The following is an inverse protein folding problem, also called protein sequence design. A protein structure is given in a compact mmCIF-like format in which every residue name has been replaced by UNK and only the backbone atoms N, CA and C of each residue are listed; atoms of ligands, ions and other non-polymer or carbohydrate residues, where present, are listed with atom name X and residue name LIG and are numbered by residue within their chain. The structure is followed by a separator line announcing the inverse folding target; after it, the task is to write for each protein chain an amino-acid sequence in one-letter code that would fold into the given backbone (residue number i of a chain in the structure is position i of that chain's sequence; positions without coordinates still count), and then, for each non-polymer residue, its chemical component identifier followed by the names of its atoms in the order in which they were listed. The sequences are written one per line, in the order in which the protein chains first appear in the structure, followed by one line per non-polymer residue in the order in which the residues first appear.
data_IF_524580877861
#
_entry.id   IF_524580877861
#
_cell.length_a   1.000
_cell.length_b   1.000
_cell.length_c   1.000
_cell.angle_alpha   90.00
_cell.angle_beta   90.00
_cell.angle_gamma   90.00
#
_symmetry.space_group_name_H-M   'P 1'
#
loop_
_entity.id
_entity.type
_entity.pdbx_description
1 polymer ?
#
# COMPACT_ATOMS: atom_id res chain seq x y z
N UNK A 1 4.52 17.45 -2.05
CA UNK A 1 2.96 16.83 -2.39
C UNK A 1 3.37 16.21 -1.35
N UNK A 2 1.64 15.71 -0.56
CA UNK A 2 1.70 15.11 0.60
C UNK A 2 1.52 13.27 -0.44
N UNK A 3 2.19 12.16 0.37
CA UNK A 3 2.36 10.57 0.10
C UNK A 3 0.34 10.62 -0.03
N UNK A 4 -0.15 9.44 -0.74
CA UNK A 4 -0.90 9.22 -0.72
C UNK A 4 -0.86 7.62 0.31
N UNK A 5 0.45 7.14 0.88
CA UNK A 5 0.73 6.54 1.70
C UNK A 5 0.69 6.86 3.36
N UNK A 6 -0.33 6.61 4.16
CA UNK A 6 -0.50 6.73 5.55
C UNK A 6 0.38 5.19 6.28
N UNK A 7 1.08 5.30 7.16
CA UNK A 7 1.55 4.29 7.74
C UNK A 7 2.23 4.25 9.01
N UNK A 8 2.22 3.19 10.15
CA UNK A 8 2.42 2.86 11.02
C UNK A 8 3.06 1.88 11.31
N UNK A 9 4.38 1.56 11.69
CA UNK A 9 4.99 0.12 12.52
C UNK A 9 5.57 0.50 13.61
N UNK A 10 5.04 -0.41 14.39
CA UNK A 10 5.69 -0.54 15.50
C UNK A 10 6.40 -2.23 15.97
N UNK A 11 7.56 -1.78 16.49
CA UNK A 11 8.66 -3.06 16.92
C UNK A 11 7.89 -3.23 18.57
N UNK A 12 7.62 -5.00 18.85
CA UNK A 12 7.33 -5.18 19.63
C UNK A 12 7.98 -6.86 19.96
N UNK A 13 8.54 -7.42 21.06
CA UNK A 13 9.45 -7.82 21.40
C UNK A 13 10.48 -8.90 20.16
N UNK A 14 10.07 -9.68 19.41
CA UNK A 14 10.58 -10.59 17.93
C UNK A 14 9.71 -10.02 17.15
N UNK A 15 8.44 -9.27 17.08
CA UNK A 15 7.46 -8.62 15.82
C UNK A 15 7.35 -7.51 15.89
N UNK A 16 7.38 -6.52 14.70
CA UNK A 16 7.39 -5.44 14.02
C UNK A 16 5.56 -5.73 13.14
N UNK A 17 4.84 -5.20 13.77
CA UNK A 17 3.16 -4.58 13.20
C UNK A 17 3.40 -3.52 12.47
N UNK A 18 2.88 -3.74 11.14
CA UNK A 18 2.51 -2.81 10.03
C UNK A 18 0.98 -2.74 10.13
N UNK A 19 0.78 -1.17 9.89
CA UNK A 19 -0.68 -0.90 9.22
C UNK A 19 -0.52 0.11 8.36
N UNK A 20 -0.83 0.17 6.98
CA UNK A 20 -1.41 1.11 6.24
C UNK A 20 -2.57 1.28 5.66
N UNK A 21 -2.52 2.24 5.30
CA UNK A 21 -3.91 3.07 4.43
C UNK A 21 -3.41 3.64 3.39
N UNK A 22 -3.61 3.15 2.07
CA UNK A 22 -3.31 3.91 0.79
C UNK A 22 -4.27 4.85 0.54
N UNK A 23 -4.46 6.17 -0.27
CA UNK A 23 -5.37 6.75 -0.64
C UNK A 23 -5.43 6.22 -2.20
N UNK A 24 -6.11 5.93 -3.07
CA UNK A 24 -6.79 5.23 -4.35
C UNK A 24 -7.83 4.95 -4.04
N UNK A 25 -8.00 5.10 -5.72
CA UNK A 25 -9.89 5.42 -6.02
C UNK A 25 -10.06 3.57 -5.94
N UNK A 26 -9.24 2.61 -6.69
CA UNK A 26 -9.31 1.46 -6.63
C UNK A 26 -10.55 1.56 -7.74
N UNK A 27 -10.59 1.66 -8.74
CA UNK A 27 -12.20 2.29 -9.66
C UNK A 27 -11.80 0.25 -10.18
N UNK A 28 -13.10 -0.35 -10.67
CA UNK A 28 -13.05 -1.61 -11.10
C UNK A 28 -12.95 -1.64 -12.75
N UNK A 29 -13.73 -0.41 -13.10
CA UNK A 29 -13.93 -0.49 -14.56
C UNK A 29 -15.21 -0.65 -15.02
N UNK A 30 -16.20 -1.25 -13.62
CA UNK A 30 -17.70 -1.58 -14.07
C UNK A 30 -18.76 -0.80 -12.79
N UNK A 31 -18.38 0.57 -12.79
CA UNK A 31 -19.55 1.31 -12.38
C UNK A 31 -19.34 2.32 -13.48
N UNK A 32 -20.80 3.14 -13.50
CA UNK A 32 -20.95 4.33 -14.16
C UNK A 32 -20.83 5.39 -13.31
N UNK A 33 -20.66 6.48 -14.04
CA UNK A 33 -20.92 7.58 -13.32
C UNK A 33 -21.97 8.46 -13.60
N UNK A 34 -22.73 9.82 -13.29
CA UNK A 34 -23.92 10.33 -13.10
C UNK A 34 -24.08 10.34 -14.47
N UNK A 35 -23.61 9.96 -15.65
CA UNK A 35 -23.78 10.53 -16.95
C UNK A 35 -23.72 8.94 -17.70
N UNK A 36 -24.53 7.92 -17.11
CA UNK A 36 -24.21 6.26 -17.50
C UNK A 36 -22.60 6.05 -18.27
N UNK A 37 -21.75 6.70 -18.28
CA UNK A 37 -20.35 6.16 -18.54
C UNK A 37 -19.76 5.27 -17.73
N UNK A 38 -19.19 4.28 -18.08
CA UNK A 38 -18.26 3.79 -17.14
C UNK A 38 -17.27 4.39 -17.06
N UNK A 39 -16.87 4.44 -15.44
CA UNK A 39 -15.42 4.81 -15.09
C UNK A 39 -14.21 3.84 -15.09
N UNK A 40 -13.51 4.68 -16.20
CA UNK A 40 -12.36 3.45 -16.36
C UNK A 40 -11.74 2.87 -15.11
N UNK A 41 -11.50 1.53 -15.09
CA UNK A 41 -10.62 0.93 -14.31
C UNK A 41 -8.78 1.71 -13.55
N UNK A 42 -8.96 2.04 -12.61
CA UNK A 42 -8.07 2.65 -12.00
C UNK A 42 -7.46 2.33 -10.43
N UNK A 43 -6.68 0.66 -10.22
CA UNK A 43 -6.76 0.26 -9.25
C UNK A 43 -4.97 0.01 -8.78
N UNK A 44 -4.61 -0.38 -7.48
CA UNK A 44 -3.23 -0.32 -7.52
C UNK A 44 -2.97 -2.03 -8.12
N UNK A 45 -1.83 -2.25 -9.09
CA UNK A 45 -1.78 -3.74 -9.15
C UNK A 45 -0.37 -4.29 -8.69
N UNK A 46 0.73 -3.94 -8.10
CA UNK A 46 1.31 -4.02 -6.56
C UNK A 46 1.83 -3.34 -5.77
N UNK A 47 2.17 -3.95 -4.85
CA UNK A 47 1.97 -3.02 -3.43
C UNK A 47 3.23 -3.76 -2.80
N UNK A 48 4.15 -3.51 -2.61
CA UNK A 48 5.41 -3.93 -2.02
C UNK A 48 6.09 -3.06 -0.44
N UNK A 49 6.33 -3.93 0.18
CA UNK A 49 6.69 -3.67 1.49
C UNK A 49 8.22 -3.82 1.12
N UNK A 50 9.18 -2.88 2.24
CA UNK A 50 10.18 -3.39 2.06
C UNK A 50 11.22 -3.09 3.28
N UNK A 51 12.22 -3.84 4.25
CA UNK A 51 12.43 -3.75 5.43
C UNK A 51 13.86 -3.55 5.07
N UNK A 52 14.92 -1.89 5.34
CA UNK A 52 16.19 -2.36 4.98
C UNK A 52 16.70 -2.37 3.75
N UNK A 53 15.75 -2.83 2.56
CA UNK A 53 15.97 -2.98 1.48
C UNK A 53 15.65 -3.69 0.52
N UNK A 54 15.76 -4.96 2.10
CA UNK A 54 14.67 -6.41 1.66
C UNK A 54 13.35 -6.45 1.32
N UNK A 55 12.66 -7.18 0.52
CA UNK A 55 11.22 -7.29 0.25
C UNK A 55 10.72 -8.40 1.35
N UNK A 56 9.42 -7.91 2.51
CA UNK A 56 9.04 -8.77 3.71
C UNK A 56 7.51 -8.79 3.11
N UNK A 57 7.05 -8.05 2.28
CA UNK A 57 5.84 -8.53 2.40
C UNK A 57 5.42 -7.91 0.25
N UNK A 58 5.02 -8.84 -0.32
CA UNK A 58 4.66 -8.21 -1.97
C UNK A 58 2.64 -8.49 -2.18
N UNK A 59 1.97 -7.95 -2.65
CA UNK A 59 1.04 -7.87 -2.93
C UNK A 59 0.62 -7.60 -4.68
N UNK A 60 -0.20 -8.50 -5.20
CA UNK A 60 -0.56 -8.32 -6.30
C UNK A 60 -1.80 -8.12 -6.34
N UNK A 61 -2.83 -6.97 -6.70
CA UNK A 61 -3.87 -6.89 -6.62
C UNK A 61 -4.66 -6.58 -8.00
N UNK A 62 -6.01 -7.18 -7.84
CA UNK A 62 -6.88 -6.49 -8.88
C UNK A 62 -7.43 -5.45 -8.65
N UNK A 63 -8.99 -5.81 -9.84
CA UNK A 63 -10.38 -4.63 -9.20
C UNK A 63 -11.17 -4.74 -8.33
N UNK A 64 -10.98 -6.34 -7.85
CA UNK A 64 -11.88 -6.63 -6.14
C UNK A 64 -11.23 -5.36 -4.99
N UNK A 65 -10.22 -5.09 -4.92
CA UNK A 65 -9.75 -4.53 -3.63
C UNK A 65 -10.97 -3.20 -3.32
N UNK A 66 -11.36 -2.55 -2.53
CA UNK A 66 -12.08 -1.66 -2.04
C UNK A 66 -11.40 0.21 -2.41
N UNK A 67 -12.11 1.00 -2.25
CA UNK A 67 -10.99 2.40 -2.36
C UNK A 67 -10.57 2.42 -0.79
N UNK A 68 -9.25 3.23 -1.07
CA UNK A 68 -8.78 3.70 0.02
C UNK A 68 -8.18 2.20 0.75
N UNK A 69 -7.49 1.20 0.24
CA UNK A 69 -7.37 0.18 0.90
C UNK A 69 -5.83 -0.16 2.23
N UNK A 70 -6.70 -0.88 2.92
CA UNK A 70 -5.93 -0.67 4.63
C UNK A 70 -5.18 -2.18 4.40
N UNK A 71 -4.20 -1.83 4.48
CA UNK A 71 -3.30 -3.73 4.47
C UNK A 71 -2.69 -3.09 6.08
N UNK A 72 -2.73 -4.85 7.02
CA UNK A 72 -2.42 -4.65 8.45
C UNK A 72 -1.61 -6.58 8.36
N UNK A 73 -0.07 -5.92 8.55
CA UNK A 73 0.22 -7.02 8.83
C UNK A 73 1.35 -7.53 9.97
N UNK A 74 2.11 -8.44 10.41
CA UNK A 74 3.40 -8.42 10.70
C UNK A 74 5.03 -9.15 10.74
N UNK A 75 5.63 -9.09 10.30
CA UNK A 75 7.08 -9.65 10.55
C UNK A 75 8.02 -10.05 11.34
N UNK A 76 9.23 -10.36 11.50
CA UNK A 76 9.97 -10.55 12.29
C UNK A 76 11.24 -10.04 11.62
N UNK A 77 12.32 -9.88 12.90
CA UNK A 77 13.76 -9.57 12.26
C UNK A 77 13.81 -7.68 12.15
N UNK A 78 13.18 -6.81 12.48
CA UNK A 78 13.49 -6.20 12.69
C UNK A 78 13.32 -5.25 14.04
N UNK A 79 14.26 -4.01 13.80
CA UNK A 79 14.28 -3.53 15.00
C UNK A 79 13.87 -2.14 14.90
N UNK A 80 13.82 -1.09 16.33
CA UNK A 80 13.14 -0.29 16.07
C UNK A 80 14.13 0.83 15.42
N UNK A 81 14.15 2.35 14.48
CA UNK A 81 14.83 2.49 13.89
C UNK A 81 15.20 2.47 12.59
N UNK A 82 14.91 0.75 12.19
CA UNK A 82 15.10 0.24 11.20
C UNK A 82 13.85 1.14 10.04
N UNK A 83 14.43 1.03 8.73
CA UNK A 83 13.59 1.11 7.60
C UNK A 83 12.35 0.85 6.61
N UNK A 84 11.60 0.90 6.80
CA UNK A 84 10.37 0.02 5.79
C UNK A 84 10.30 1.60 4.92
N UNK A 85 10.16 0.60 3.89
CA UNK A 85 9.77 1.21 2.31
C UNK A 85 8.53 0.40 1.96
N UNK A 86 7.91 1.68 1.63
CA UNK A 86 6.07 1.22 0.72
C UNK A 86 6.10 1.45 -0.11
N UNK A 87 6.20 0.97 -1.64
CA UNK A 87 5.61 1.63 -2.93
C UNK A 87 4.60 1.16 -3.62
N UNK A 88 4.08 1.39 -4.30
CA UNK A 88 2.83 0.63 -5.15
C UNK A 88 2.81 1.32 -6.42
N UNK A 89 2.54 0.75 -7.25
CA UNK A 89 2.01 0.90 -8.44
C UNK A 89 1.04 0.45 -9.32
N UNK A 90 0.24 1.35 -10.20
CA UNK A 90 -1.10 0.94 -10.65
C UNK A 90 -1.57 0.87 -12.14
N UNK A 91 -2.54 0.39 -12.33
CA UNK A 91 -2.82 0.09 -13.50
C UNK A 91 -2.48 1.32 -14.93
N UNK A 92 -2.55 2.01 -14.34
CA UNK A 92 -2.40 3.56 -15.07
C UNK A 92 -0.68 4.29 -15.33
N UNK A 93 0.46 3.59 -14.69
CA UNK A 93 1.46 3.76 -14.05
C UNK A 93 1.59 4.71 -13.58
N UNK A 94 1.11 5.38 -12.37
CA UNK A 94 1.51 6.16 -11.15
C UNK A 94 1.70 5.03 -10.68
N UNK A 95 2.22 5.99 -9.94
CA UNK A 95 3.12 5.43 -8.02
C UNK A 95 3.76 5.61 -7.28
N UNK A 96 3.36 5.61 -6.63
CA UNK A 96 3.99 5.94 -4.93
C UNK A 96 5.20 5.55 -4.07
N UNK A 97 5.98 6.04 -3.26
CA UNK A 97 6.84 5.52 -2.40
C UNK A 97 7.03 6.61 -0.87
N UNK A 98 7.04 5.92 -0.14
CA UNK A 98 6.92 6.49 1.18
C UNK A 98 7.82 5.49 1.95
N UNK A 99 8.79 5.84 2.93
CA UNK A 99 9.91 5.39 3.99
C UNK A 99 9.48 5.95 5.34
N UNK A 100 9.61 4.53 6.05
CA UNK A 100 8.75 5.39 7.56
C UNK A 100 9.88 4.49 8.58
N UNK A 101 10.10 5.22 9.50
CA UNK A 101 11.15 4.96 10.72
C UNK A 101 10.49 3.91 11.50
N UNK A 102 10.61 2.23 11.83
CA UNK A 102 9.97 1.62 12.71
C UNK A 102 10.05 2.41 14.17
N UNK A 103 9.29 2.05 14.53
CA UNK A 103 9.07 2.86 15.92
C UNK A 103 8.80 1.51 16.98
#
# INVERSE_FOLDING_TARGET
MASSIRIRAIAKDDRTEVQTLIQHPMDSGFIKDDKGEFIPAHYIKELTFEHNGKAVFIADWGTAVSKDPYVKFGFKGAAKGDDLKVSWVDNKGESDTATFKIQ
#
